data_IF_024288579444
#
_entry.id   IF_024288579444
#
_cell.length_a   1.000
_cell.length_b   1.000
_cell.length_c   1.000
_cell.angle_alpha   90.00
_cell.angle_beta   90.00
_cell.angle_gamma   90.00
#
_symmetry.space_group_name_H-M   'P 1'
#
loop_
_entity.id
_entity.type
_entity.pdbx_description
1 polymer ?
#
# COMPACT_ATOMS: atom_id res chain seq x y z
N UNK A 1 -5.48 9.12 9.46
CA UNK A 1 -6.71 9.55 8.40
C UNK A 1 -6.23 10.92 7.83
N UNK A 2 -5.87 11.17 6.43
CA UNK A 2 -5.48 12.63 6.19
C UNK A 2 -6.43 12.70 4.74
N UNK A 3 -7.66 11.73 4.28
CA UNK A 3 -8.05 12.24 2.91
C UNK A 3 -9.33 12.77 3.43
N UNK A 4 -10.07 13.38 2.27
CA UNK A 4 -10.92 14.21 2.14
C UNK A 4 -11.89 13.18 1.96
N UNK A 5 -12.95 12.84 2.67
CA UNK A 5 -14.29 11.39 2.70
C UNK A 5 -14.85 12.42 1.51
N UNK A 6 -15.77 10.93 0.59
CA UNK A 6 -16.05 10.97 -0.77
C UNK A 6 -17.55 10.44 -0.73
N UNK A 7 -17.33 8.83 -0.16
CA UNK A 7 -18.24 7.94 0.05
C UNK A 7 -19.19 7.79 -1.12
N UNK A 8 -18.83 7.56 -2.62
CA UNK A 8 -19.60 7.85 -3.32
C UNK A 8 -19.30 6.17 -4.65
N UNK A 9 -20.40 6.08 -5.49
CA UNK A 9 -19.88 4.70 -6.17
C UNK A 9 -18.93 5.16 -7.41
N UNK A 10 -17.92 4.18 -7.35
CA UNK A 10 -17.01 4.39 -8.61
C UNK A 10 -17.36 4.46 -9.82
N UNK A 11 -17.24 5.60 -10.45
CA UNK A 11 -17.70 5.48 -11.80
C UNK A 11 -16.43 6.33 -12.44
N UNK A 12 -16.75 6.46 -13.72
CA UNK A 12 -15.19 7.03 -14.59
C UNK A 12 -15.30 8.65 -14.53
N UNK A 13 -16.67 8.94 -14.57
CA UNK A 13 -17.15 10.27 -14.53
C UNK A 13 -16.62 11.05 -13.40
N UNK A 14 -17.01 10.11 -12.17
CA UNK A 14 -15.86 10.58 -10.59
C UNK A 14 -14.59 10.54 -10.98
N UNK A 15 -14.16 9.54 -11.32
CA UNK A 15 -12.60 9.53 -11.08
C UNK A 15 -11.80 10.53 -12.32
N UNK A 16 -12.71 10.69 -13.32
CA UNK A 16 -11.95 11.94 -14.17
C UNK A 16 -11.93 13.38 -13.32
N UNK A 17 -13.00 13.63 -12.95
CA UNK A 17 -13.02 14.53 -12.08
C UNK A 17 -12.32 14.94 -10.71
N UNK A 18 -12.28 13.60 -10.11
CA UNK A 18 -11.26 13.78 -8.70
C UNK A 18 -9.53 14.36 -9.44
N UNK A 19 -9.49 13.62 -10.65
CA UNK A 19 -7.81 13.65 -10.98
C UNK A 19 -7.79 14.95 -12.07
N UNK A 20 -8.86 15.64 -12.09
CA UNK A 20 -8.68 16.88 -13.03
C UNK A 20 -8.04 17.64 -12.53
N UNK A 21 -6.73 17.97 -13.32
CA UNK A 21 -5.62 18.86 -13.21
C UNK A 21 -6.28 20.33 -12.43
N UNK A 22 -5.29 20.84 -11.03
CA UNK A 22 -5.45 21.88 -10.60
C UNK A 22 -7.18 21.86 -9.36
N UNK A 23 -7.45 20.89 -9.14
CA UNK A 23 -8.91 20.60 -8.22
C UNK A 23 -8.17 20.35 -7.19
N UNK A 24 -9.14 20.79 -6.14
CA UNK A 24 -8.31 20.27 -4.37
C UNK A 24 -8.72 18.87 -4.39
N UNK A 25 -8.73 17.91 -5.00
CA UNK A 25 -9.05 16.47 -4.67
C UNK A 25 -8.18 15.87 -5.70
N UNK A 26 -6.87 16.49 -6.93
CA UNK A 26 -6.47 15.67 -7.13
C UNK A 26 -5.02 15.23 -7.11
N UNK A 27 -4.45 16.11 -5.87
CA UNK A 27 -3.32 15.53 -5.24
C UNK A 27 -3.20 14.98 -4.18
N UNK A 28 -2.36 13.70 -4.40
CA UNK A 28 -2.80 12.77 -3.45
C UNK A 28 -3.71 11.28 -3.51
N UNK A 29 -3.82 10.16 -2.88
CA UNK A 29 -4.37 9.27 -3.42
C UNK A 29 -5.43 9.25 -3.20
N UNK A 30 -6.48 8.54 -4.28
CA UNK A 30 -7.97 7.66 -4.35
C UNK A 30 -8.34 6.49 -3.75
N UNK A 31 -8.67 6.44 -2.51
CA UNK A 31 -8.60 5.21 -1.67
C UNK A 31 -10.10 4.70 -2.05
N UNK A 32 -10.11 3.28 -3.03
CA UNK A 32 -11.38 2.27 -3.67
C UNK A 32 -11.38 1.20 -2.30
N UNK A 33 -12.71 1.21 -1.73
CA UNK A 33 -13.43 0.00 -1.09
C UNK A 33 -14.65 -0.62 -1.67
N UNK A 34 -14.56 -1.92 -2.44
CA UNK A 34 -15.05 -2.64 -3.18
C UNK A 34 -15.77 -1.71 -4.39
N UNK A 35 -16.88 -1.21 -4.62
CA UNK A 35 -17.19 -0.71 -5.75
C UNK A 35 -17.68 1.44 -5.17
N UNK A 36 -16.47 1.67 -3.97
CA UNK A 36 -16.82 2.77 -4.16
C UNK A 36 -15.68 3.49 -3.70
N UNK A 37 -15.50 5.07 -4.01
CA UNK A 37 -14.57 5.75 -3.73
C UNK A 37 -14.75 6.45 -2.01
N UNK A 38 -13.65 5.71 -1.32
CA UNK A 38 -14.24 6.06 0.15
C UNK A 38 -13.39 7.89 0.52
N UNK A 39 -12.58 7.84 0.04
CA UNK A 39 -11.84 9.03 0.17
C UNK A 39 -10.90 9.50 -1.20
N UNK A 40 -10.72 10.24 -1.15
CA UNK A 40 -9.60 11.50 -2.09
C UNK A 40 -8.14 12.09 -1.40
N UNK A 41 -7.25 12.55 -2.12
CA UNK A 41 -6.45 13.47 -1.29
C UNK A 41 -5.71 13.01 -0.35
N UNK A 42 -5.61 11.27 -0.11
CA UNK A 42 -4.93 10.33 1.09
C UNK A 42 -3.64 10.63 0.84
N UNK A 43 -2.79 10.82 1.81
CA UNK A 43 -1.79 10.69 1.42
C UNK A 43 -1.15 9.06 2.53
N UNK A 44 -0.23 8.30 1.75
CA UNK A 44 0.33 7.21 1.71
C UNK A 44 1.90 7.38 2.26
N UNK A 45 2.21 6.19 3.24
CA UNK A 45 3.22 5.78 3.58
C UNK A 45 4.35 5.45 2.59
N UNK A 46 5.59 6.37 2.58
CA UNK A 46 6.74 6.09 1.52
C UNK A 46 7.13 4.98 1.73
N UNK A 47 7.32 3.70 1.01
CA UNK A 47 8.76 2.57 1.25
C UNK A 47 10.07 3.49 1.60
N UNK A 48 10.57 2.97 2.64
CA UNK A 48 11.81 3.20 3.08
C UNK A 48 12.85 2.04 2.39
N UNK A 49 12.61 1.48 1.51
CA UNK A 49 13.67 0.79 0.60
C UNK A 49 14.23 1.44 -0.16
N UNK A 50 15.87 0.84 0.04
CA UNK A 50 16.85 1.85 -0.76
C UNK A 50 16.96 1.21 -1.90
N UNK A 51 16.63 0.71 -2.18
CA UNK A 51 16.94 -0.71 -3.78
C UNK A 51 16.22 -0.39 -4.95
N UNK A 52 14.76 0.77 -3.98
CA UNK A 52 14.11 1.50 -5.20
C UNK A 52 14.57 2.43 -6.27
N UNK A 53 14.45 1.89 -7.99
CA UNK A 53 15.14 2.74 -8.70
C UNK A 53 14.92 4.55 -8.21
N UNK A 54 16.43 5.04 -7.82
CA UNK A 54 16.15 6.81 -7.25
C UNK A 54 15.45 7.31 -8.48
N UNK A 55 15.22 6.97 -9.61
CA UNK A 55 14.38 8.03 -10.35
C UNK A 55 12.96 7.68 -10.31
N UNK A 56 12.80 6.91 -9.67
CA UNK A 56 10.79 7.05 -9.52
C UNK A 56 10.73 7.97 -8.55
N UNK A 57 9.25 8.55 -8.59
CA UNK A 57 9.10 9.89 -7.87
C UNK A 57 8.16 9.42 -6.31
N UNK A 58 8.21 10.59 -5.93
CA UNK A 58 7.04 10.19 -4.42
C UNK A 58 5.93 9.24 -4.67
N UNK A 59 5.07 9.62 -5.92
CA UNK A 59 3.92 8.76 -6.02
C UNK A 59 4.66 7.16 -6.10
N UNK A 60 5.11 6.91 -6.90
CA UNK A 60 6.13 5.25 -6.52
C UNK A 60 6.35 4.93 -5.72
N UNK A 61 6.97 5.88 -4.81
CA UNK A 61 7.36 5.47 -3.83
C UNK A 61 6.08 4.99 -2.11
N UNK A 62 5.08 5.68 -2.78
CA UNK A 62 4.16 5.81 -1.93
C UNK A 62 2.86 4.49 -2.49
N UNK A 63 2.90 4.27 -3.42
CA UNK A 63 2.13 3.25 -4.05
C UNK A 63 2.98 2.06 -3.41
N UNK A 64 3.86 1.57 -3.27
CA UNK A 64 5.41 0.80 -3.08
C UNK A 64 4.68 0.62 -1.28
N UNK A 65 5.08 1.90 -0.50
CA UNK A 65 5.09 1.82 0.75
C UNK A 65 3.68 1.34 1.29
N UNK A 66 3.00 1.77 0.41
CA UNK A 66 1.17 1.00 1.04
C UNK A 66 1.61 -0.42 0.84
N UNK A 67 1.57 -0.71 -0.19
CA UNK A 67 1.53 -2.32 -0.65
C UNK A 67 2.33 -3.05 -0.10
N UNK A 68 3.28 -2.39 0.80
CA UNK A 68 4.38 -3.48 2.06
C UNK A 68 3.63 -3.57 3.12
N UNK A 69 2.78 -2.82 3.54
CA UNK A 69 2.49 -2.47 4.84
C UNK A 69 0.81 -3.48 5.02
N UNK A 70 0.47 -3.51 3.54
CA UNK A 70 -1.36 -3.85 3.31
C UNK A 70 -1.55 -4.49 2.51
N UNK A 71 -2.68 -5.25 2.21
CA UNK A 71 -3.29 -6.38 1.49
C UNK A 71 -3.92 -5.13 -0.21
N UNK A 72 -3.39 -3.80 -0.14
CA UNK A 72 -3.87 -2.97 -1.40
C UNK A 72 -3.28 -3.27 -2.25
N UNK A 73 -3.79 -3.19 -3.80
CA UNK A 73 -2.86 -2.56 -5.09
C UNK A 73 -3.29 -1.28 -5.26
N UNK A 74 -1.94 -0.46 -5.58
CA UNK A 74 -1.83 0.96 -5.70
C UNK A 74 -1.70 0.97 -7.57
N UNK A 75 -2.98 1.78 -7.93
CA UNK A 75 -2.73 2.11 -9.67
C UNK A 75 -1.64 3.37 -9.54
N UNK A 76 -0.69 3.66 -10.24
CA UNK A 76 -0.15 4.71 -10.35
C UNK A 76 -0.02 5.17 -12.08
N UNK A 77 0.25 6.39 -12.06
CA UNK A 77 -0.06 7.46 -13.69
C UNK A 77 0.91 7.90 -13.12
N UNK A 78 2.34 7.94 -13.71
CA UNK A 78 3.56 8.88 -13.77
C UNK A 78 2.98 10.79 -14.02
N UNK A 79 3.73 11.52 -13.64
CA UNK A 79 3.24 12.69 -14.38
C UNK A 79 4.11 13.06 -15.29
N UNK A 80 5.36 12.50 -14.92
CA UNK A 80 6.40 13.13 -16.52
C UNK A 80 5.81 12.42 -17.43
N UNK A 81 5.78 10.94 -17.86
CA UNK A 81 5.25 10.24 -18.80
C UNK A 81 3.90 9.37 -19.25
N UNK A 82 3.13 9.93 -17.81
CA UNK A 82 2.06 9.21 -18.36
C UNK A 82 1.87 7.66 -18.15
N UNK A 83 2.89 7.35 -17.97
CA UNK A 83 3.13 5.63 -17.28
C UNK A 83 2.48 4.95 -16.57
N UNK A 84 1.63 4.30 -16.74
CA UNK A 84 0.82 3.19 -15.23
C UNK A 84 2.10 2.06 -15.15
N UNK A 85 1.81 1.92 -13.53
CA UNK A 85 2.18 1.45 -12.61
C UNK A 85 1.74 0.67 -12.25
N UNK A 86 1.91 -0.35 -11.07
CA UNK A 86 0.68 -1.12 -10.19
C UNK A 86 1.93 -1.88 -9.14
N UNK A 87 2.17 -1.41 -7.77
CA UNK A 87 2.13 -1.64 -6.65
C UNK A 87 1.55 -2.42 -5.92
N UNK A 88 2.09 -4.10 -5.63
CA UNK A 88 1.11 -4.78 -4.32
C UNK A 88 2.58 -5.83 -4.10
N UNK A 89 2.23 -6.19 -2.79
CA UNK A 89 2.35 -6.97 -2.12
C UNK A 89 4.52 -6.15 -2.18
N UNK A 90 4.95 -5.22 -2.21
CA UNK A 90 6.21 -4.46 -2.15
C UNK A 90 6.84 -4.62 -3.63
N UNK A 91 5.85 -5.19 -4.46
CA UNK A 91 6.34 -5.17 -6.17
C UNK A 91 6.33 -4.09 -6.58
N UNK A 92 6.78 -3.51 -7.95
CA UNK A 92 6.37 -2.63 -8.46
C UNK A 92 6.48 -3.19 -9.92
N UNK A 93 5.31 -3.56 -10.44
CA UNK A 93 5.00 -4.06 -12.11
C UNK A 93 4.95 -1.89 -13.13
N UNK A 94 5.96 -2.43 -14.25
CA UNK A 94 5.97 -0.99 -14.95
C UNK A 94 5.66 -0.93 -16.29
N UNK A 95 5.18 0.01 -16.80
CA UNK A 95 4.94 0.62 -18.39
C UNK A 95 3.51 -0.32 -18.47
N UNK A 96 2.90 -0.63 -17.53
CA UNK A 96 1.49 -1.49 -17.83
C UNK A 96 0.64 -0.44 -19.18
N UNK A 97 0.12 -1.51 -20.16
CA UNK A 97 -1.15 -1.22 -21.41
C UNK A 97 -2.32 -1.26 -20.16
N UNK A 98 -3.36 -1.39 -21.05
CA UNK A 98 -4.62 -1.29 -20.85
C UNK A 98 -5.31 -2.84 -20.20
N UNK A 99 -4.59 -3.71 -21.47
CA UNK A 99 -4.91 -4.81 -20.97
C UNK A 99 -3.83 -5.40 -19.82
N UNK A 100 -2.82 -5.38 -19.71
CA UNK A 100 -1.74 -5.57 -18.27
C UNK A 100 -2.50 -4.81 -17.07
N UNK A 101 -3.19 -3.71 -17.13
CA UNK A 101 -4.10 -3.26 -16.07
C UNK A 101 -5.44 -3.90 -15.37
N UNK A 102 -6.01 -3.99 -17.09
CA UNK A 102 -7.04 -5.08 -16.60
C UNK A 102 -7.14 -6.74 -16.10
N UNK A 103 -5.77 -7.17 -16.70
CA UNK A 103 -5.22 -8.51 -15.98
C UNK A 103 -5.45 -8.30 -14.53
N UNK A 104 -4.55 -7.64 -13.98
CA UNK A 104 -4.13 -7.49 -12.29
C UNK A 104 -5.47 -7.26 -11.39
N UNK A 105 -6.27 -6.43 -12.31
CA UNK A 105 -7.74 -6.04 -11.38
C UNK A 105 -8.73 -7.22 -11.52
N UNK A 106 -8.60 -7.66 -12.52
CA UNK A 106 -9.10 -9.29 -12.49
C UNK A 106 -8.81 -10.52 -12.04
N UNK A 107 -7.30 -10.47 -11.45
CA UNK A 107 -6.47 -10.88 -10.35
C UNK A 107 -7.07 -10.88 -9.09
N UNK A 108 -7.41 -9.64 -8.92
CA UNK A 108 -7.51 -9.08 -7.29
C UNK A 108 -9.25 -9.46 -7.13
N UNK A 109 -9.94 -9.15 -8.15
CA UNK A 109 -11.31 -9.29 -8.16
C UNK A 109 -11.44 -10.66 -8.04
N UNK A 110 -10.76 -12.00 -8.60
CA UNK A 110 -11.24 -13.34 -8.13
C UNK A 110 -10.60 -13.68 -6.60
N UNK A 111 -9.56 -12.82 -6.54
CA UNK A 111 -8.82 -13.10 -4.86
C UNK A 111 -9.99 -12.80 -3.92
N UNK A 112 -10.83 -11.89 -3.98
CA UNK A 112 -11.32 -11.01 -3.63
C UNK A 112 -12.90 -11.77 -3.24
N UNK A 113 -13.39 -12.57 -4.17
CA UNK A 113 -14.48 -13.13 -4.30
C UNK A 113 -14.11 -14.71 -3.72
N UNK A 114 -13.07 -15.17 -3.61
CA UNK A 114 -12.47 -16.33 -3.27
C UNK A 114 -12.24 -16.26 -1.82
N UNK A 115 -11.89 -15.40 -1.48
CA UNK A 115 -11.58 -15.03 0.21
C UNK A 115 -13.44 -14.74 0.95
N UNK A 116 -13.89 -14.47 0.47
CA UNK A 116 -15.59 -14.49 0.69
C UNK A 116 -16.16 -15.80 0.75
N UNK A 117 -15.90 -16.60 -0.16
CA UNK A 117 -16.28 -18.13 -0.35
C UNK A 117 -16.08 -19.28 0.79
N UNK A 118 -14.56 -18.80 1.28
CA UNK A 118 -14.08 -19.29 2.61
C UNK A 118 -14.92 -18.63 3.70
N UNK A 119 -15.34 -17.59 3.86
CA UNK A 119 -15.84 -17.28 4.82
C UNK A 119 -16.92 -17.62 5.56
N UNK A 120 -17.53 -18.32 4.48
CA UNK A 120 -19.13 -19.23 4.76
C UNK A 120 -19.26 -20.19 5.07
N UNK A 121 -18.11 -20.70 5.16
CA UNK A 121 -18.44 -22.47 5.90
C UNK A 121 -16.86 -21.93 6.89
N UNK A 122 -18.09 -21.75 7.97
CA UNK A 122 -17.51 -21.56 9.56
C UNK A 122 -16.64 -22.27 10.59
N UNK A 123 -15.29 -22.71 9.90
CA UNK A 123 -14.42 -22.78 10.41
C UNK A 123 -13.10 -21.79 10.10
N UNK A 124 -13.25 -20.77 11.58
CA UNK A 124 -11.92 -19.90 11.68
C UNK A 124 -10.26 -20.76 12.10
N UNK A 125 -9.29 -21.15 11.36
CA UNK A 125 -8.20 -21.21 11.86
C UNK A 125 -7.36 -19.85 12.71
N UNK A 126 -7.35 -20.31 13.90
CA UNK A 126 -6.78 -18.96 14.84
C UNK A 126 -5.62 -19.25 14.01
N UNK A 127 -4.66 -17.98 13.55
CA UNK A 127 -3.46 -18.09 13.10
C UNK A 127 -2.84 -17.41 14.51
N UNK A 128 -1.87 -18.32 15.61
CA UNK A 128 -1.34 -17.44 16.34
C UNK A 128 -0.34 -17.17 16.09
N UNK A 129 -0.47 -15.22 16.19
CA UNK A 129 0.40 -14.55 15.61
C UNK A 129 1.91 -14.95 16.32
N UNK A 130 3.01 -15.54 15.63
CA UNK A 130 4.40 -15.36 16.76
C UNK A 130 4.48 -13.93 17.22
N UNK A 131 4.46 -13.91 18.58
CA UNK A 131 5.31 -13.01 18.93
C UNK A 131 6.85 -12.99 18.31
N UNK A 132 7.36 -12.09 17.88
CA UNK A 132 9.05 -11.84 17.63
C UNK A 132 9.38 -11.21 18.97
N UNK A 133 9.94 -11.98 20.12
CA UNK A 133 10.34 -11.82 21.13
C UNK A 133 12.03 -11.08 20.94
N UNK A 134 12.23 -9.93 20.48
CA UNK A 134 13.45 -9.22 20.62
C UNK A 134 14.25 -9.44 22.04
N UNK A 135 14.80 -10.42 21.98
CA UNK A 135 16.23 -10.42 23.11
C UNK A 135 17.23 -9.59 23.42
N UNK A 136 17.07 -8.45 24.35
CA UNK A 136 17.57 -7.46 24.34
C UNK A 136 19.03 -7.86 24.32
N UNK A 137 19.77 -7.72 23.74
CA UNK A 137 21.40 -8.10 24.72
C UNK A 137 22.18 -7.01 25.00
N UNK A 138 21.83 -6.62 26.24
CA UNK A 138 22.59 -5.24 26.92
C UNK A 138 22.73 -5.49 27.95
N UNK A 139 22.96 -6.81 28.65
CA UNK A 139 23.72 -7.23 30.16
C UNK A 139 24.83 -7.72 30.04
N UNK A 140 26.07 -7.50 29.41
CA UNK A 140 27.09 -7.96 29.71
C UNK A 140 28.26 -6.79 29.86
N UNK A 141 27.97 -5.83 30.08
CA UNK A 141 28.79 -4.93 30.18
C UNK A 141 29.06 -3.74 31.51
N UNK A 142 28.32 -4.67 32.45
CA UNK A 142 28.58 -3.86 33.53
C UNK A 142 28.81 -4.65 35.02
N UNK A 143 29.40 -5.57 35.00
CA UNK A 143 30.50 -6.23 35.64
C UNK A 143 31.52 -6.34 36.16
N UNK A 144 32.52 -6.02 35.18
CA UNK A 144 33.89 -5.72 34.89
C UNK A 144 34.56 -4.28 35.38
N UNK A 145 33.80 -3.82 36.01
CA UNK A 145 34.32 -1.75 36.72
C UNK A 145 34.68 -2.11 38.15
N UNK A 146 34.07 -2.90 38.98
CA UNK A 146 34.32 -2.94 40.34
C UNK A 146 35.11 -3.52 41.09
N UNK A 147 36.08 -4.33 40.38
CA UNK A 147 36.96 -5.17 40.85
C UNK A 147 38.56 -4.80 41.15
N UNK A 148 38.88 -3.76 40.68
CA UNK A 148 40.10 -2.62 40.51
C UNK A 148 40.16 -1.46 41.45
N UNK A 149 39.68 -1.57 42.41
CA UNK A 149 40.13 -0.54 43.66
C UNK A 149 40.20 -1.20 44.87
N UNK A 150 41.02 -2.06 45.26
CA UNK A 150 41.71 -2.33 46.39
C UNK A 150 42.97 -2.43 46.43
#
# INVERSE_FOLDING_TARGET
DTGIPIDAVVTNQLLLNIFEHNTPLHDGAVIIRKNRVVSATCYLPLSANDSINKELGTRHRAGIGISEVSDSMTLIVSEETGSISIAQGGELFRNLDSEGVRSHLQTLCKEYNGRKSHRSSGVRPVKRRKRVVVENKNKASRKEADENEK
#
